data_IF_035472603531
#
_entry.id   IF_035472603531
#
_cell.length_a   1.000
_cell.length_b   1.000
_cell.length_c   1.000
_cell.angle_alpha   90.00
_cell.angle_beta   90.00
_cell.angle_gamma   90.00
#
_symmetry.space_group_name_H-M   'P 1'
#
loop_
_entity.id
_entity.type
_entity.pdbx_description
1 polymer ?
#
# COMPACT_ATOMS: atom_id res chain seq x y z
N UNK A 1 -4.37 -3.75 -26.60
CA UNK A 1 -3.68 -4.52 -25.32
C UNK A 1 -4.03 -4.47 -24.36
N UNK A 2 -3.82 -5.14 -23.14
CA UNK A 2 -4.25 -5.72 -21.29
C UNK A 2 -3.57 -4.51 -20.82
N UNK A 3 -3.92 -4.02 -19.96
CA UNK A 3 -4.08 -2.50 -19.55
C UNK A 3 -2.45 -2.97 -18.27
N UNK A 4 -1.18 -1.91 -17.91
CA UNK A 4 -0.62 -2.16 -17.09
C UNK A 4 -0.97 -2.40 -15.67
N UNK A 5 -0.65 -3.54 -14.84
CA UNK A 5 -1.71 -3.97 -13.88
C UNK A 5 -1.32 -3.23 -12.72
N UNK A 6 -0.36 -1.98 -12.95
CA UNK A 6 -0.20 -0.90 -11.79
C UNK A 6 -0.91 0.08 -12.24
N UNK A 7 -1.20 0.16 -13.40
CA UNK A 7 -1.69 1.51 -13.99
C UNK A 7 -4.05 1.10 -13.65
N UNK A 8 -3.89 -0.16 -13.53
CA UNK A 8 -5.34 -0.51 -12.78
C UNK A 8 -5.61 -0.46 -11.49
N UNK A 9 -4.20 -1.04 -10.39
CA UNK A 9 -4.64 -0.73 -9.24
C UNK A 9 -4.51 0.92 -8.99
N UNK A 10 -3.80 2.34 -9.50
CA UNK A 10 -4.33 2.94 -9.35
C UNK A 10 -5.40 3.55 -10.01
N UNK A 11 -6.05 3.25 -10.27
CA UNK A 11 -7.67 3.36 -11.06
C UNK A 11 -8.69 2.90 -9.98
N UNK A 12 -8.07 2.04 -9.07
CA UNK A 12 -9.13 1.18 -8.03
C UNK A 12 -9.77 -0.10 -8.71
N UNK A 13 -8.99 -0.90 -9.19
CA UNK A 13 -9.24 -2.10 -10.28
C UNK A 13 -7.86 -2.97 -9.80
N UNK A 14 -7.94 -3.75 -8.45
CA UNK A 14 -6.71 -4.34 -8.27
C UNK A 14 -6.85 -5.86 -9.22
N UNK A 15 -7.96 -6.21 -9.80
CA UNK A 15 -8.38 -7.52 -10.24
C UNK A 15 -7.08 -7.99 -11.50
N UNK A 16 -6.89 -9.34 -11.25
CA UNK A 16 -5.78 -10.00 -11.93
C UNK A 16 -4.21 -9.03 -11.13
N UNK A 17 -4.29 -8.12 -10.25
CA UNK A 17 -2.49 -7.90 -10.12
C UNK A 17 -2.45 -9.07 -8.59
N UNK A 18 -0.99 -9.70 -9.13
CA UNK A 18 -0.96 -10.31 -7.75
C UNK A 18 -0.26 -9.88 -6.14
N UNK A 19 -0.43 -10.65 -5.35
CA UNK A 19 -0.94 -10.51 -4.01
C UNK A 19 0.23 -8.97 -3.61
N UNK A 20 1.22 -8.75 -4.12
CA UNK A 20 2.03 -7.75 -3.08
C UNK A 20 1.38 -6.34 -3.86
N UNK A 21 0.85 -6.48 -5.41
CA UNK A 21 0.32 -5.41 -6.01
C UNK A 21 -0.54 -5.25 -5.34
N UNK A 22 -2.02 -6.19 -5.27
CA UNK A 22 -2.93 -5.77 -4.39
C UNK A 22 -3.39 -5.07 -2.91
N UNK A 23 -2.12 -5.47 -2.29
CA UNK A 23 -1.84 -5.41 -1.53
C UNK A 23 -1.53 -4.04 -1.07
N UNK A 24 -0.43 -3.32 -1.79
CA UNK A 24 0.12 -2.15 -1.64
C UNK A 24 -1.05 -1.35 -2.40
N UNK A 25 -1.70 -2.02 -3.38
CA UNK A 25 -2.99 -0.67 -3.86
C UNK A 25 -3.98 -0.48 -2.40
N UNK A 26 -4.35 -1.89 -1.84
CA UNK A 26 -5.19 -1.39 -0.92
C UNK A 26 -4.66 -0.49 0.30
N UNK A 27 -3.65 -0.68 0.83
CA UNK A 27 -2.50 0.07 1.38
C UNK A 27 -2.64 1.58 1.48
N UNK A 28 -2.57 1.89 -0.43
CA UNK A 28 -2.54 3.66 -0.41
C UNK A 28 -3.92 3.49 -0.17
N UNK A 29 -4.73 3.33 -0.59
CA UNK A 29 -5.81 3.73 -0.30
C UNK A 29 -6.82 3.64 1.11
N UNK A 30 -6.21 3.22 1.88
CA UNK A 30 -6.38 3.19 3.27
C UNK A 30 -5.68 4.84 3.82
N UNK A 31 -4.27 4.92 3.30
CA UNK A 31 -3.59 5.80 3.76
C UNK A 31 -4.06 7.12 3.03
N UNK A 32 -4.68 6.94 1.93
CA UNK A 32 -5.71 8.28 1.21
C UNK A 32 -6.90 8.75 1.73
N UNK A 33 -7.65 7.39 2.67
CA UNK A 33 -8.24 7.88 3.52
C UNK A 33 -8.62 8.09 4.58
N UNK A 34 -6.98 7.48 5.30
CA UNK A 34 -6.66 8.08 6.68
C UNK A 34 -6.40 9.55 6.35
N UNK A 35 -5.61 10.19 5.08
CA UNK A 35 -5.17 11.40 5.46
C UNK A 35 -6.78 12.70 5.06
N UNK A 36 -7.72 11.77 4.65
CA UNK A 36 -8.70 12.75 4.21
C UNK A 36 -9.44 12.80 5.34
N UNK A 37 -9.94 12.37 6.21
CA UNK A 37 -10.10 12.19 7.74
C UNK A 37 -9.56 12.48 8.28
N UNK A 38 -8.75 13.61 7.86
CA UNK A 38 -7.48 14.50 8.89
C UNK A 38 -8.56 16.01 8.65
N UNK A 39 -8.85 16.43 7.64
CA UNK A 39 -9.26 17.89 7.93
C UNK A 39 -10.29 18.58 8.67
N UNK A 40 -11.34 17.66 9.64
CA UNK A 40 -12.75 17.99 10.05
C UNK A 40 -12.60 18.13 11.73
N UNK A 41 -11.77 17.21 12.30
CA UNK A 41 -11.92 17.30 13.65
C UNK A 41 -10.76 16.77 14.88
N UNK A 42 -9.82 15.85 14.11
CA UNK A 42 -8.90 15.43 15.16
C UNK A 42 -7.16 16.20 15.34
N UNK A 43 -6.50 15.97 15.96
CA UNK A 43 -5.46 16.81 16.49
C UNK A 43 -4.23 15.97 15.21
N UNK A 44 -3.99 16.52 14.60
CA UNK A 44 -3.09 16.19 13.06
C UNK A 44 -2.15 15.04 13.62
N UNK A 45 -1.88 15.00 14.54
CA UNK A 45 -0.49 14.62 15.52
C UNK A 45 -0.66 13.15 15.35
N UNK A 46 -1.90 12.22 16.01
CA UNK A 46 -2.37 11.66 15.89
C UNK A 46 -2.45 10.80 14.62
N UNK A 47 -3.32 11.03 13.74
CA UNK A 47 -3.38 10.28 12.53
C UNK A 47 -2.02 10.32 11.61
N UNK A 48 -1.03 11.09 11.39
CA UNK A 48 0.01 10.90 11.17
C UNK A 48 1.13 9.73 12.00
N UNK A 49 0.76 9.11 12.42
CA UNK A 49 1.53 8.52 13.36
C UNK A 49 0.74 7.09 13.09
N UNK A 50 -0.26 7.27 12.85
CA UNK A 50 -1.33 5.62 12.42
C UNK A 50 -0.42 5.67 11.21
N UNK A 51 -1.07 6.97 10.11
CA UNK A 51 -0.14 6.68 8.33
C UNK A 51 1.46 5.85 8.62
N UNK A 52 2.41 6.90 9.77
CA UNK A 52 3.43 6.55 9.87
C UNK A 52 3.92 4.57 9.94
N UNK A 53 2.87 4.25 11.04
CA UNK A 53 2.80 2.84 11.70
C UNK A 53 2.12 1.74 9.94
N UNK A 54 1.55 2.28 9.34
CA UNK A 54 0.79 1.14 7.93
C UNK A 54 2.11 1.58 7.03
N UNK A 55 2.55 2.54 6.92
CA UNK A 55 3.58 3.02 5.88
C UNK A 55 4.94 2.37 6.00
N UNK A 56 5.25 1.78 7.62
CA UNK A 56 6.58 1.41 8.31
C UNK A 56 6.52 -0.14 8.17
N UNK A 57 5.02 -0.54 8.17
CA UNK A 57 4.58 -2.21 8.12
C UNK A 57 4.68 -2.56 7.06
N UNK A 58 4.23 -1.79 5.74
CA UNK A 58 4.56 -1.89 4.46
C UNK A 58 5.88 -2.31 3.64
N UNK A 59 6.37 -1.30 3.86
CA UNK A 59 8.14 -1.48 4.01
C UNK A 59 8.62 -2.60 4.19
N UNK A 60 8.36 -2.78 5.63
CA UNK A 60 8.63 -4.71 6.11
C UNK A 60 8.68 -5.47 5.49
N UNK A 61 7.14 -5.74 4.76
CA UNK A 61 6.39 -6.89 4.01
C UNK A 61 7.02 -6.75 2.68
N UNK A 62 7.36 -5.41 1.97
CA UNK A 62 8.07 -5.46 0.68
C UNK A 62 9.27 -6.00 0.89
N UNK A 63 10.25 -5.84 1.73
CA UNK A 63 11.61 -6.22 2.11
C UNK A 63 11.53 -7.43 2.17
N UNK A 64 10.36 -8.10 3.26
CA UNK A 64 10.55 -9.82 3.32
C UNK A 64 10.49 -10.54 2.14
N UNK A 65 8.80 -9.89 1.08
CA UNK A 65 9.06 -10.34 -0.06
C UNK A 65 10.12 -10.50 -1.24
N UNK A 66 10.83 -9.19 -1.24
CA UNK A 66 12.17 -9.07 -1.84
C UNK A 66 13.15 -9.99 -1.92
N UNK A 67 13.47 -10.54 -0.26
CA UNK A 67 14.29 -11.26 0.06
C UNK A 67 13.84 -12.75 0.24
N UNK A 68 12.46 -13.26 0.38
CA UNK A 68 12.42 -14.10 -0.07
C UNK A 68 12.41 -14.95 -1.44
N UNK A 69 12.13 -13.67 -2.35
CA UNK A 69 12.38 -14.03 -4.22
C UNK A 69 14.02 -13.78 -4.27
N UNK A 70 14.72 -13.15 -3.93
CA UNK A 70 16.20 -13.65 -3.72
C UNK A 70 16.75 -15.05 -3.64
N UNK A 71 16.33 -15.49 -2.45
CA UNK A 71 16.40 -17.10 -1.93
C UNK A 71 16.08 -18.19 -2.89
N UNK A 72 15.18 -17.79 -3.18
CA UNK A 72 13.91 -19.04 -4.30
C UNK A 72 14.81 -18.87 -5.72
N UNK A 73 15.65 -18.17 -6.33
CA UNK A 73 16.25 -17.37 -7.63
C UNK A 73 17.88 -18.14 -7.30
N UNK A 74 18.17 -18.27 -5.99
CA UNK A 74 19.30 -19.22 -5.53
C UNK A 74 19.37 -20.42 -5.63
#
# INVERSE_FOLDING_TARGET
ATPDPVARCRAGDPSGAGPLLAGEAARQAAILEMLAAMDEAAPAAAGLRQIRDVSTEGQRVLRAAAARRGRVRS
#
